data_IF_683300191887
#
_entry.id   IF_683300191887
#
_cell.length_a   1.000
_cell.length_b   1.000
_cell.length_c   1.000
_cell.angle_alpha   90.00
_cell.angle_beta   90.00
_cell.angle_gamma   90.00
#
_symmetry.space_group_name_H-M   'P 1'
#
loop_
_entity.id
_entity.type
_entity.pdbx_description
1 polymer ?
#
# COMPACT_ATOMS: atom_id res chain seq x y z
N UNK A 1 34.92 17.81 13.49
CA UNK A 1 33.90 17.63 12.72
C UNK A 1 34.20 15.68 13.05
N UNK A 2 33.91 15.02 13.46
CA UNK A 2 33.13 13.32 13.60
C UNK A 2 32.40 13.14 12.31
N UNK A 3 33.37 12.84 11.28
CA UNK A 3 32.45 12.26 10.00
C UNK A 3 32.46 10.38 10.71
N UNK A 4 31.71 10.47 11.01
CA UNK A 4 30.72 8.90 11.17
C UNK A 4 30.65 8.60 9.92
N UNK A 5 30.44 7.42 9.16
CA UNK A 5 29.74 6.91 8.57
C UNK A 5 28.59 6.99 8.89
N UNK A 6 27.56 7.85 7.81
CA UNK A 6 25.75 8.18 7.94
C UNK A 6 25.84 6.40 7.52
N UNK A 7 25.36 5.15 8.23
CA UNK A 7 25.10 4.23 7.99
C UNK A 7 23.78 4.40 7.02
N UNK A 8 23.78 4.22 5.66
CA UNK A 8 22.93 4.60 4.47
C UNK A 8 22.32 3.09 4.62
N UNK A 9 20.95 2.66 4.21
CA UNK A 9 20.25 1.41 3.91
C UNK A 9 20.37 1.84 2.30
N UNK A 10 21.24 0.61 1.64
CA UNK A 10 21.07 0.67 0.28
C UNK A 10 20.08 -0.25 -0.46
N UNK A 11 19.21 -0.11 -1.28
CA UNK A 11 18.01 -0.77 -1.94
C UNK A 11 18.19 -1.40 -3.32
N UNK A 12 18.72 -2.26 -3.77
CA UNK A 12 18.77 -2.79 -5.45
C UNK A 12 17.96 -3.27 -5.90
N UNK A 13 17.37 -2.98 -6.78
CA UNK A 13 16.03 -2.70 -8.22
C UNK A 13 17.05 -4.04 -8.89
N UNK A 14 16.37 -4.42 -9.60
CA UNK A 14 16.37 -5.31 -11.02
C UNK A 14 15.21 -5.30 -11.86
N UNK A 15 15.63 -5.06 -12.75
CA UNK A 15 15.28 -4.86 -14.15
C UNK A 15 13.86 -5.67 -14.24
N UNK A 16 13.14 -5.48 -14.61
CA UNK A 16 11.41 -6.17 -14.94
C UNK A 16 11.70 -7.36 -15.85
N UNK A 17 12.65 -6.92 -16.88
CA UNK A 17 12.62 -7.53 -17.99
C UNK A 17 14.23 -8.27 -18.65
N UNK A 18 14.74 -7.71 -17.46
CA UNK A 18 16.41 -8.31 -18.22
C UNK A 18 17.12 -8.44 -16.35
N UNK A 19 17.12 -9.49 -16.25
CA UNK A 19 17.36 -9.45 -14.27
C UNK A 19 18.68 -9.34 -14.37
N UNK A 20 20.01 -9.37 -14.99
CA UNK A 20 20.90 -8.95 -15.07
C UNK A 20 21.25 -7.36 -14.83
N UNK A 21 20.25 -6.19 -15.00
CA UNK A 21 20.21 -4.99 -14.56
C UNK A 21 19.64 -5.22 -13.43
N UNK A 22 20.75 -3.94 -12.85
CA UNK A 22 20.51 -4.00 -11.44
C UNK A 22 20.68 -2.33 -11.32
N UNK A 23 19.77 -1.51 -10.58
CA UNK A 23 19.37 -0.07 -10.26
C UNK A 23 19.38 -0.14 -8.71
N UNK A 24 20.37 0.76 -8.00
CA UNK A 24 20.57 1.06 -6.18
C UNK A 24 20.10 2.57 -6.18
N UNK A 25 18.99 2.51 -5.44
CA UNK A 25 19.09 3.62 -4.42
C UNK A 25 19.54 3.73 -2.84
N UNK A 26 19.73 5.10 -2.34
CA UNK A 26 20.12 4.87 -0.99
C UNK A 26 19.23 5.91 -0.21
N UNK A 27 18.75 5.11 1.24
CA UNK A 27 18.21 5.61 2.29
C UNK A 27 18.98 6.46 3.23
N UNK A 28 18.83 7.58 3.08
CA UNK A 28 19.67 8.59 4.54
C UNK A 28 18.50 8.43 5.69
N UNK A 29 19.06 7.72 6.64
CA UNK A 29 17.66 7.57 7.75
C UNK A 29 17.71 8.89 8.66
N UNK A 30 16.56 9.18 9.07
CA UNK A 30 16.52 10.35 10.33
C UNK A 30 17.36 10.11 11.28
N UNK A 31 17.85 11.55 12.16
CA UNK A 31 18.68 11.07 13.50
C UNK A 31 17.61 11.26 14.24
N UNK A 32 16.90 10.20 14.34
CA UNK A 32 15.27 10.54 15.62
C UNK A 32 15.38 8.85 16.13
N UNK A 33 15.13 8.37 17.46
CA UNK A 33 14.78 7.01 17.98
C UNK A 33 13.99 6.45 16.93
N UNK A 34 12.77 6.66 16.21
CA UNK A 34 11.92 6.19 15.53
C UNK A 34 13.06 5.43 14.33
N UNK A 35 13.50 6.26 13.76
CA UNK A 35 14.88 5.71 12.22
C UNK A 35 15.66 4.91 12.94
N UNK A 36 16.14 5.46 14.26
CA UNK A 36 17.34 4.28 14.57
C UNK A 36 16.53 2.47 15.27
N UNK A 37 15.25 3.16 15.70
CA UNK A 37 14.83 2.36 16.27
C UNK A 37 14.26 1.44 14.47
N UNK A 38 13.78 1.57 14.01
CA UNK A 38 13.42 0.85 12.85
C UNK A 38 14.63 0.24 11.85
N UNK A 39 16.15 0.74 12.21
CA UNK A 39 17.20 0.29 11.29
C UNK A 39 17.62 -0.94 12.19
N UNK A 40 17.30 -1.16 13.67
CA UNK A 40 17.45 -2.04 14.38
C UNK A 40 16.47 -3.13 13.86
N UNK A 41 15.81 -2.71 13.63
CA UNK A 41 14.06 -3.98 13.28
C UNK A 41 14.59 -4.63 11.99
N UNK A 42 14.70 -3.37 10.81
CA UNK A 42 15.36 -3.80 9.54
C UNK A 42 16.58 -5.03 9.44
N UNK A 43 17.65 -4.74 10.32
CA UNK A 43 19.00 -5.77 10.43
C UNK A 43 18.11 -6.96 11.23
N UNK A 44 17.81 -6.99 12.36
CA UNK A 44 17.99 -7.84 12.99
C UNK A 44 16.25 -8.94 12.96
N UNK A 45 15.79 -8.21 12.27
CA UNK A 45 14.36 -8.77 12.52
C UNK A 45 14.06 -9.61 10.50
N UNK A 46 14.86 -8.32 9.87
CA UNK A 46 14.35 -8.60 8.11
C UNK A 46 15.41 -9.34 8.21
N UNK A 47 16.31 -8.47 7.64
CA UNK A 47 18.21 -8.61 6.40
C UNK A 47 18.67 -10.17 7.36
N UNK A 48 18.71 -10.39 9.01
CA UNK A 48 19.49 -11.47 9.29
C UNK A 48 18.67 -13.03 9.24
N UNK A 49 17.37 -12.62 8.88
CA UNK A 49 16.49 -13.93 9.21
C UNK A 49 16.19 -13.98 7.53
N UNK A 50 16.46 -13.03 6.58
CA UNK A 50 15.80 -13.18 5.23
C UNK A 50 14.50 -13.29 5.14
N UNK A 51 13.45 -12.30 5.66
CA UNK A 51 12.12 -12.95 5.49
C UNK A 51 11.74 -12.70 4.19
N UNK A 52 10.53 -13.41 4.11
CA UNK A 52 9.85 -13.65 2.44
C UNK A 52 8.97 -12.31 2.12
N UNK A 53 10.23 -11.37 1.38
CA UNK A 53 9.09 -9.95 0.81
C UNK A 53 8.53 -10.17 -0.63
N UNK A 54 7.11 -9.77 -0.28
CA UNK A 54 5.64 -9.94 -0.94
C UNK A 54 5.94 -8.43 -2.06
N UNK A 55 6.52 -9.46 -3.23
CA UNK A 55 6.20 -8.73 -4.46
C UNK A 55 5.63 -8.58 -5.25
N UNK A 56 4.16 -8.85 -5.33
CA UNK A 56 3.38 -8.46 -5.95
C UNK A 56 2.05 -7.75 -5.60
N UNK A 57 2.74 -7.43 -4.47
CA UNK A 57 2.41 -5.52 -3.17
C UNK A 57 3.58 -5.01 -2.88
N UNK A 58 4.53 -4.42 -3.77
CA UNK A 58 5.15 -3.76 -3.45
C UNK A 58 5.30 -2.57 -4.72
N UNK A 59 4.84 -2.39 -5.38
CA UNK A 59 5.36 -0.76 -6.44
C UNK A 59 3.63 -0.66 -6.81
N UNK A 60 2.86 0.66 -5.93
CA UNK A 60 1.74 0.88 -6.58
C UNK A 60 1.70 1.60 -7.67
N UNK A 61 0.73 1.78 -8.53
CA UNK A 61 0.48 3.37 -9.04
C UNK A 61 1.72 3.68 -10.18
N UNK A 62 2.53 2.60 -10.58
CA UNK A 62 3.08 2.70 -12.06
C UNK A 62 2.32 2.77 -13.36
N UNK A 63 1.79 4.09 -13.85
CA UNK A 63 1.36 3.52 -14.93
C UNK A 63 1.45 2.52 -16.23
N UNK A 64 2.88 2.40 -16.35
CA UNK A 64 3.88 2.10 -17.59
C UNK A 64 4.40 0.33 -16.67
N UNK A 65 3.82 -0.06 -15.57
CA UNK A 65 4.46 -1.27 -14.71
C UNK A 65 3.82 -2.44 -16.23
N UNK A 66 4.78 -3.82 -15.49
CA UNK A 66 4.38 -4.86 -15.70
C UNK A 66 3.30 -5.17 -15.48
N UNK A 67 2.79 -4.95 -14.00
CA UNK A 67 1.42 -5.36 -13.47
C UNK A 67 0.08 -4.62 -14.47
N UNK A 68 -0.15 -5.05 -15.43
CA UNK A 68 -1.12 -4.30 -15.97
C UNK A 68 -2.82 -4.90 -15.53
N UNK A 69 -3.75 -3.90 -15.99
CA UNK A 69 -5.03 -4.01 -15.55
C UNK A 69 -5.90 -5.48 -16.21
N UNK A 70 -5.08 -5.96 -16.97
CA UNK A 70 -5.16 -8.01 -17.79
C UNK A 70 -5.13 -8.50 -16.80
N UNK A 71 -3.83 -8.24 -16.53
CA UNK A 71 -2.84 -9.37 -15.61
C UNK A 71 -3.65 -9.18 -14.21
N UNK A 72 -4.04 -8.42 -13.46
CA UNK A 72 -4.29 -7.85 -12.04
C UNK A 72 -5.83 -8.96 -12.40
N UNK A 73 -6.69 -8.19 -13.50
CA UNK A 73 -8.09 -8.89 -13.66
C UNK A 73 -7.82 -10.32 -13.83
N UNK A 74 -7.41 -11.24 -14.13
CA UNK A 74 -6.87 -12.38 -13.96
C UNK A 74 -6.18 -13.37 -13.16
N UNK A 75 -5.20 -12.38 -12.31
CA UNK A 75 -5.08 -12.69 -11.25
C UNK A 75 -6.36 -12.53 -10.33
N UNK A 76 -7.12 -11.96 -10.15
CA UNK A 76 -8.50 -11.88 -9.29
C UNK A 76 -9.63 -12.91 -10.01
N UNK A 77 -9.55 -13.02 -11.24
CA UNK A 77 -10.70 -14.16 -11.81
C UNK A 77 -9.89 -15.56 -11.03
N UNK A 78 -8.47 -15.94 -10.88
CA UNK A 78 -7.99 -16.71 -10.63
C UNK A 78 -8.12 -17.50 -9.27
N UNK A 79 -8.34 -16.29 -8.48
CA UNK A 79 -8.68 -16.15 -6.98
C UNK A 79 -10.31 -16.41 -6.69
N UNK A 80 -10.74 -15.82 -7.59
CA UNK A 80 -12.30 -15.96 -7.50
C UNK A 80 -12.43 -17.53 -7.48
N UNK A 81 -12.25 -18.21 -8.87
CA UNK A 81 -12.22 -19.24 -9.63
C UNK A 81 -11.99 -20.47 -8.45
N UNK A 82 -10.88 -19.88 -7.37
CA UNK A 82 -10.12 -20.65 -6.08
C UNK A 82 -10.87 -20.88 -5.09
N UNK A 83 -11.34 -19.79 -4.48
CA UNK A 83 -12.53 -19.42 -3.91
C UNK A 83 -13.88 -20.18 -4.08
N UNK A 84 -14.48 -20.41 -5.13
CA UNK A 84 -15.46 -20.25 -5.56
C UNK A 84 -15.50 -22.14 -5.72
N UNK A 85 -14.02 -22.99 -5.91
CA UNK A 85 -14.12 -24.86 -5.65
C UNK A 85 -13.91 -24.76 -4.43
N UNK A 86 -13.26 -24.21 -3.79
CA UNK A 86 -13.65 -24.72 -2.30
C UNK A 86 -14.74 -24.33 -1.60
N UNK A 87 -15.46 -23.35 -1.87
CA UNK A 87 -16.91 -23.65 -1.52
C UNK A 87 -17.70 -24.64 -1.68
N UNK A 88 -17.31 -25.23 -3.38
CA UNK A 88 -17.60 -26.41 -3.83
C UNK A 88 -17.63 -28.06 -3.06
N UNK A 89 -16.94 -28.00 -2.57
CA UNK A 89 -16.24 -29.14 -1.33
C UNK A 89 -16.80 -29.53 -0.64
N UNK A 90 -17.53 -28.73 0.20
CA UNK A 90 -18.83 -29.23 1.38
C UNK A 90 -18.10 -28.64 2.20
N UNK A 91 -16.72 -27.82 2.82
CA UNK A 91 -16.03 -27.76 3.78
C UNK A 91 -16.72 -26.74 5.13
N UNK A 92 -17.03 -25.82 4.06
CA UNK A 92 -17.79 -24.47 5.05
C UNK A 92 -18.77 -24.81 5.91
N UNK A 93 -19.37 -26.02 4.84
CA UNK A 93 -21.02 -26.02 5.45
C UNK A 93 -20.75 -27.39 6.07
N UNK A 94 -19.96 -28.29 5.78
CA UNK A 94 -19.42 -29.27 7.74
C UNK A 94 -19.53 -28.79 8.32
N UNK A 95 -18.98 -27.66 8.54
CA UNK A 95 -18.71 -26.58 9.53
C UNK A 95 -19.52 -26.14 9.66
N UNK A 96 -20.99 -26.23 9.28
CA UNK A 96 -22.39 -25.11 9.55
C UNK A 96 -21.67 -23.64 9.27
N UNK A 97 -20.87 -23.51 8.05
CA UNK A 97 -20.74 -22.04 7.55
C UNK A 97 -21.48 -21.81 6.39
N UNK A 98 -22.31 -20.84 5.91
CA UNK A 98 -22.75 -20.78 5.04
C UNK A 98 -22.11 -20.62 3.57
N UNK A 99 -22.51 -21.01 2.62
CA UNK A 99 -21.90 -20.91 1.32
C UNK A 99 -21.16 -19.37 0.95
N UNK A 100 -20.25 -19.64 0.56
CA UNK A 100 -19.50 -18.64 0.03
C UNK A 100 -19.59 -18.56 -1.53
N UNK A 101 -20.22 -17.27 -2.21
CA UNK A 101 -19.83 -17.67 -3.96
C UNK A 101 -19.75 -16.29 -4.56
N UNK A 102 -18.50 -16.17 -4.98
CA UNK A 102 -18.66 -14.69 -5.66
C UNK A 102 -18.54 -14.79 -7.03
N UNK A 103 -19.91 -13.83 -7.69
CA UNK A 103 -20.53 -14.29 -9.06
C UNK A 103 -19.80 -13.44 -9.82
N UNK A 104 -19.06 -12.34 -8.86
CA UNK A 104 -18.54 -10.91 -10.55
C UNK A 104 -17.42 -11.30 -10.96
N UNK A 105 -17.38 -10.80 -12.80
CA UNK A 105 -16.47 -11.58 -12.99
C UNK A 105 -15.34 -10.07 -13.41
N UNK A 106 -13.71 -10.06 -13.61
CA UNK A 106 -13.19 -8.74 -13.38
C UNK A 106 -12.49 -9.07 -14.88
N UNK A 107 -12.39 -7.72 -15.81
CA UNK A 107 -11.72 -7.79 -16.91
C UNK A 107 -11.31 -5.80 -16.77
N UNK A 108 -10.97 -5.15 -18.04
CA UNK A 108 -10.79 -4.03 -17.95
C UNK A 108 -11.90 -3.29 -18.31
N UNK A 109 -12.55 -3.53 -18.51
CA UNK A 109 -14.89 -3.11 -19.03
C UNK A 109 -15.16 -3.08 -17.76
N UNK A 110 -14.90 -4.05 -16.87
CA UNK A 110 -16.19 -3.95 -15.91
C UNK A 110 -14.99 -3.77 -14.41
N UNK A 111 -13.46 -3.02 -14.69
CA UNK A 111 -13.31 -2.59 -13.38
C UNK A 111 -13.01 -0.99 -13.64
N UNK A 112 -13.06 -0.58 -15.24
CA UNK A 112 -13.14 0.70 -15.51
C UNK A 112 -13.65 1.42 -16.71
N UNK A 113 -14.15 2.51 -17.02
CA UNK A 113 -15.07 2.93 -18.37
C UNK A 113 -13.71 2.89 -19.62
N UNK A 114 -14.03 2.71 -20.72
CA UNK A 114 -13.25 2.54 -21.65
C UNK A 114 -12.48 3.91 -21.98
N UNK A 115 -11.57 4.14 -22.95
CA UNK A 115 -10.52 5.07 -23.22
C UNK A 115 -11.77 6.39 -23.91
N UNK A 116 -13.07 5.92 -24.43
CA UNK A 116 -13.31 6.48 -25.55
C UNK A 116 -14.13 7.67 -25.08
N UNK A 117 -14.71 7.66 -23.81
CA UNK A 117 -14.90 8.43 -23.40
C UNK A 117 -13.88 9.69 -22.44
N UNK A 118 -14.34 10.62 -22.60
CA UNK A 118 -13.61 12.04 -22.28
C UNK A 118 -12.90 11.89 -21.05
N UNK A 119 -11.88 12.56 -20.61
CA UNK A 119 -11.36 12.31 -18.80
C UNK A 119 -10.86 13.90 -19.00
N UNK A 120 -11.48 13.89 -17.84
CA UNK A 120 -11.80 15.47 -16.71
C UNK A 120 -10.36 16.15 -16.33
N UNK A 121 -9.15 16.91 -16.59
CA UNK A 121 -8.38 17.31 -15.37
C UNK A 121 -8.93 17.73 -14.25
N UNK A 122 -8.21 17.12 -13.32
CA UNK A 122 -8.28 17.52 -11.66
C UNK A 122 -8.71 18.89 -11.70
N UNK A 123 -8.30 20.02 -12.52
CA UNK A 123 -8.31 21.42 -12.04
C UNK A 123 -9.59 21.92 -12.93
N UNK A 124 -10.38 21.18 -13.70
CA UNK A 124 -11.53 21.25 -14.63
C UNK A 124 -12.75 22.17 -13.83
N UNK A 125 -13.11 23.16 -13.45
CA UNK A 125 -14.57 23.07 -12.85
C UNK A 125 -15.49 23.17 -13.89
N UNK A 126 -16.09 21.86 -14.47
CA UNK A 126 -17.31 21.84 -15.18
C UNK A 126 -17.39 20.46 -15.59
N UNK A 127 -19.10 20.15 -16.15
CA UNK A 127 -19.67 19.05 -16.49
C UNK A 127 -19.39 18.29 -16.10
N UNK A 128 -19.37 17.22 -14.70
CA UNK A 128 -19.39 15.99 -14.54
C UNK A 128 -20.04 14.76 -15.45
N UNK A 129 -20.49 14.89 -16.61
CA UNK A 129 -21.22 13.97 -17.57
C UNK A 129 -20.71 13.16 -17.41
N UNK A 130 -21.16 11.94 -17.87
CA UNK A 130 -20.97 10.59 -18.25
C UNK A 130 -20.25 10.44 -19.71
N UNK A 131 -19.74 11.92 -20.18
CA UNK A 131 -19.06 11.66 -21.20
C UNK A 131 -17.03 12.07 -20.77
N UNK A 132 -17.40 12.36 -19.46
CA UNK A 132 -15.50 12.27 -18.75
C UNK A 132 -15.71 11.14 -17.91
N UNK A 133 -15.58 9.81 -18.18
CA UNK A 133 -15.59 8.74 -17.50
C UNK A 133 -14.41 7.96 -17.97
N UNK A 134 -13.86 8.58 -18.71
CA UNK A 134 -12.64 7.80 -19.08
C UNK A 134 -12.02 7.24 -18.71
N UNK A 135 -11.27 5.89 -18.39
CA UNK A 135 -10.20 5.39 -17.48
C UNK A 135 -10.96 5.68 -15.84
N UNK A 136 -11.99 6.36 -15.43
CA UNK A 136 -12.13 6.15 -14.00
C UNK A 136 -12.45 4.77 -13.40
N UNK A 137 -12.30 4.31 -12.68
CA UNK A 137 -12.84 3.27 -11.88
C UNK A 137 -14.25 3.39 -11.80
N UNK A 138 -14.64 2.14 -11.83
CA UNK A 138 -16.31 1.58 -11.97
C UNK A 138 -16.01 1.78 -10.52
N UNK A 139 -16.40 2.13 -9.59
CA UNK A 139 -16.44 1.86 -7.96
C UNK A 139 -16.73 1.29 -7.18
N UNK A 140 -18.43 0.81 -7.70
CA UNK A 140 -19.19 -0.41 -7.25
C UNK A 140 -18.59 -1.48 -7.55
N UNK A 141 -17.99 -1.76 -8.51
CA UNK A 141 -17.03 -3.11 -8.86
C UNK A 141 -16.16 -3.67 -7.79
N UNK A 142 -15.43 -2.45 -7.13
CA UNK A 142 -14.52 -1.99 -6.83
C UNK A 142 -15.10 -2.37 -4.82
N UNK A 143 -16.07 -1.98 -4.95
CA UNK A 143 -16.73 -1.98 -3.61
C UNK A 143 -16.92 -3.09 -3.39
N UNK A 144 -17.89 -4.08 -3.98
CA UNK A 144 -18.10 -5.49 -4.01
C UNK A 144 -16.74 -6.26 -3.88
N UNK A 145 -15.43 -6.01 -4.40
CA UNK A 145 -14.50 -6.99 -4.74
C UNK A 145 -13.72 -6.25 -3.24
N UNK A 146 -13.96 -5.51 -2.32
CA UNK A 146 -13.15 -5.06 -1.29
C UNK A 146 -14.21 -5.95 -0.28
N UNK A 147 -15.63 -5.62 -0.18
CA UNK A 147 -16.67 -6.30 0.72
C UNK A 147 -16.59 -7.74 0.69
N UNK A 148 -16.48 -8.60 -0.63
CA UNK A 148 -16.12 -9.73 -0.78
C UNK A 148 -14.60 -10.06 0.57
N UNK A 149 -13.94 -9.70 0.59
CA UNK A 149 -12.31 -9.73 0.73
C UNK A 149 -12.90 -9.49 2.65
N UNK A 150 -13.39 -8.65 2.86
CA UNK A 150 -13.74 -8.12 4.22
C UNK A 150 -14.57 -9.30 4.88
N UNK A 151 -15.33 -9.71 4.24
CA UNK A 151 -16.29 -11.07 4.84
C UNK A 151 -15.55 -12.54 4.69
N UNK A 152 -14.79 -12.54 4.01
CA UNK A 152 -13.97 -13.98 3.34
C UNK A 152 -12.80 -13.83 4.73
N UNK A 153 -12.18 -12.47 4.85
CA UNK A 153 -10.68 -12.65 5.80
C UNK A 153 -11.76 -12.25 7.46
N UNK A 154 -12.60 -11.87 7.48
CA UNK A 154 -12.49 -11.02 8.84
C UNK A 154 -11.91 -9.74 9.16
N UNK A 155 -11.78 -9.41 10.27
CA UNK A 155 -10.50 -8.40 10.89
C UNK A 155 -9.46 -8.93 11.70
N UNK A 156 -8.82 -8.04 12.28
CA UNK A 156 -7.90 -8.94 13.03
C UNK A 156 -8.18 -9.36 14.29
N UNK A 157 -8.75 -8.43 15.16
CA UNK A 157 -9.56 -9.12 16.44
C UNK A 157 -10.43 -10.57 15.95
N UNK A 158 -11.10 -10.76 14.81
CA UNK A 158 -12.16 -11.59 14.53
C UNK A 158 -11.89 -12.18 13.30
N UNK A 159 -11.21 -13.08 12.79
CA UNK A 159 -10.80 -13.42 11.60
C UNK A 159 -12.18 -14.70 11.47
N UNK A 160 -12.57 -14.78 10.57
CA UNK A 160 -13.88 -15.12 9.64
C UNK A 160 -13.57 -16.54 9.74
N UNK A 161 -15.22 -17.47 10.05
CA UNK A 161 -14.95 -18.41 10.11
C UNK A 161 -14.80 -19.03 8.69
N UNK A 162 -14.91 -18.55 7.75
CA UNK A 162 -14.37 -18.92 6.37
C UNK A 162 -12.98 -19.06 5.90
N UNK A 163 -12.53 -17.79 6.35
CA UNK A 163 -10.64 -18.02 6.54
C UNK A 163 -10.42 -19.19 7.57
N UNK A 164 -10.88 -19.70 8.82
CA UNK A 164 -10.26 -20.52 9.77
C UNK A 164 -10.55 -21.33 9.18
N UNK A 165 -11.31 -21.86 8.41
CA UNK A 165 -11.65 -22.98 7.87
C UNK A 165 -11.30 -23.26 6.05
N UNK A 166 -10.36 -22.35 5.70
CA UNK A 166 -10.29 -22.53 4.45
C UNK A 166 -8.62 -23.33 4.40
N UNK A 167 -8.46 -24.09 3.14
CA UNK A 167 -6.91 -24.28 2.88
C UNK A 167 -6.57 -23.28 2.85
N UNK A 168 -5.01 -23.69 2.38
CA UNK A 168 -3.62 -22.84 2.08
C UNK A 168 -4.12 -21.95 0.98
N UNK A 169 -4.52 -22.33 -0.31
CA UNK A 169 -4.65 -22.21 -1.65
C UNK A 169 -5.53 -21.12 -1.42
N UNK A 170 -7.10 -21.41 -0.97
CA UNK A 170 -8.12 -20.84 -0.80
C UNK A 170 -7.95 -19.26 0.16
N UNK A 171 -6.89 -19.63 1.10
CA UNK A 171 -6.52 -18.23 2.54
C UNK A 171 -5.21 -17.49 1.09
N UNK A 172 -4.46 -18.10 0.23
CA UNK A 172 -3.59 -17.10 -0.41
C UNK A 172 -4.78 -16.27 -1.31
N UNK A 173 -5.63 -17.35 -2.25
CA UNK A 173 -6.57 -16.36 -3.06
C UNK A 173 -7.28 -15.08 -2.13
N UNK A 174 -8.32 -15.38 -0.91
CA UNK A 174 -8.57 -14.22 0.04
C UNK A 174 -7.48 -13.15 -0.35
N UNK A 175 -7.03 -13.16 0.21
CA UNK A 175 -5.70 -12.37 0.08
C UNK A 175 -5.92 -11.60 -1.33
N UNK A 176 -5.43 -12.71 -2.29
CA UNK A 176 -5.26 -12.05 -3.15
C UNK A 176 -6.29 -10.79 -3.74
N UNK A 177 -7.66 -10.80 -3.40
CA UNK A 177 -8.97 -10.11 -3.80
C UNK A 177 -8.29 -8.76 -3.36
N UNK A 178 -7.85 -8.64 -2.15
CA UNK A 178 -7.55 -7.20 -1.50
C UNK A 178 -6.56 -6.81 -2.19
N UNK A 179 -5.68 -7.65 -2.39
CA UNK A 179 -3.67 -7.00 -2.94
C UNK A 179 -3.93 -6.34 -4.61
N UNK A 180 -4.77 -7.34 -5.12
CA UNK A 180 -5.19 -6.72 -6.27
C UNK A 180 -6.25 -5.52 -6.67
N UNK A 181 -6.87 -5.46 -5.75
CA UNK A 181 -7.75 -4.37 -5.60
C UNK A 181 -7.77 -2.90 -5.69
N UNK A 182 -6.32 -3.36 -4.60
CA UNK A 182 -5.89 -1.71 -4.33
C UNK A 182 -4.64 -1.64 -5.44
N UNK A 183 -4.19 -3.00 -6.30
CA UNK A 183 -3.00 -2.36 -7.06
C UNK A 183 -3.85 -1.99 -8.29
N UNK A 184 -4.89 -2.34 -8.34
CA UNK A 184 -6.23 -1.49 -9.56
C UNK A 184 -6.64 -0.71 -9.49
N UNK A 185 -6.78 -0.14 -8.08
CA UNK A 185 -7.25 1.36 -7.57
C UNK A 185 -5.80 1.99 -8.24
N UNK A 186 -4.83 1.75 -7.19
CA UNK A 186 -4.04 2.99 -7.95
C UNK A 186 -3.19 3.02 -9.15
N UNK A 187 -3.38 1.80 -10.01
CA UNK A 187 -2.79 1.79 -11.37
C UNK A 187 -4.13 2.65 -12.25
N UNK A 188 -4.94 2.28 -12.14
CA UNK A 188 -6.20 3.00 -12.96
C UNK A 188 -6.10 4.56 -12.67
N UNK A 189 -5.96 5.09 -11.20
CA UNK A 189 -6.17 6.37 -10.83
C UNK A 189 -4.76 7.36 -11.49
N UNK A 190 -3.58 6.28 -11.51
CA UNK A 190 -2.17 6.92 -11.92
C UNK A 190 -2.36 6.81 -13.46
N UNK A 191 -3.03 5.90 -14.70
CA UNK A 191 -3.32 5.64 -15.77
C UNK A 191 -4.29 6.74 -16.16
N UNK A 192 -5.12 7.21 -15.44
CA UNK A 192 -6.10 8.42 -15.80
C UNK A 192 -5.52 9.47 -15.84
N UNK A 193 -4.62 10.04 -13.98
CA UNK A 193 -3.69 11.38 -14.59
C UNK A 193 -3.13 11.34 -15.70
N UNK A 194 -2.46 10.50 -15.72
CA UNK A 194 -1.00 10.22 -17.14
C UNK A 194 -1.80 11.42 -18.47
N UNK A 195 -3.11 10.77 -18.76
CA UNK A 195 -3.73 11.24 -19.90
C UNK A 195 -4.21 12.88 -19.58
N UNK A 196 -4.34 13.43 -18.55
CA UNK A 196 -4.39 15.16 -18.11
C UNK A 196 -4.07 16.03 -17.85
N UNK A 197 -3.63 14.98 -16.39
CA UNK A 197 -2.96 15.44 -14.78
C UNK A 197 -1.00 14.59 -14.87
N UNK A 198 -0.21 14.25 -15.41
CA UNK A 198 0.85 14.05 -15.58
C UNK A 198 1.81 13.96 -14.51
N UNK A 199 1.41 15.27 -13.95
CA UNK A 199 2.45 15.67 -12.50
C UNK A 199 1.66 14.55 -11.20
N UNK A 200 0.24 14.78 -11.41
CA UNK A 200 -0.34 13.86 -10.54
C UNK A 200 -0.69 12.50 -9.85
N UNK A 201 0.31 11.81 -11.25
CA UNK A 201 0.38 10.35 -11.17
C UNK A 201 0.92 10.13 -9.57
N UNK A 202 0.70 9.11 -9.20
CA UNK A 202 0.45 8.70 -7.59
C UNK A 202 1.02 7.64 -7.21
N UNK A 203 2.59 7.00 -8.22
CA UNK A 203 3.74 5.92 -7.80
C UNK A 203 3.87 6.10 -6.38
N UNK A 204 3.79 4.99 -5.47
CA UNK A 204 4.78 4.31 -4.04
C UNK A 204 5.15 3.09 -4.05
N UNK A 205 6.06 2.82 -3.39
CA UNK A 205 6.50 1.68 -2.58
C UNK A 205 6.09 1.09 -1.35
N UNK A 206 5.65 -0.15 -1.29
CA UNK A 206 5.30 -0.55 0.43
C UNK A 206 6.33 -1.70 0.34
N UNK A 207 7.28 -1.70 1.49
CA UNK A 207 7.66 -2.92 1.47
C UNK A 207 7.70 -4.12 2.81
N UNK A 208 7.31 -4.52 2.84
CA UNK A 208 6.34 -5.71 3.56
C UNK A 208 6.97 -7.44 3.62
N UNK A 209 6.93 -7.80 4.64
CA UNK A 209 7.57 -9.33 4.51
C UNK A 209 6.93 -9.53 5.52
N UNK A 210 6.86 -11.11 5.24
CA UNK A 210 5.66 -12.27 5.57
C UNK A 210 5.80 -12.35 7.51
N UNK A 211 5.11 -12.15 7.94
CA UNK A 211 5.13 -12.53 9.31
C UNK A 211 6.35 -11.47 10.19
N UNK A 212 6.67 -10.03 9.41
CA UNK A 212 7.35 -9.34 10.45
C UNK A 212 7.34 -9.24 11.81
N UNK A 213 8.23 -8.96 12.56
CA UNK A 213 7.95 -8.76 13.91
C UNK A 213 7.80 -7.20 13.73
N UNK A 214 6.45 -7.49 15.22
CA UNK A 214 6.11 -5.85 15.70
C UNK A 214 6.68 -5.58 16.77
N UNK A 215 7.15 -4.00 17.35
CA UNK A 215 7.42 -3.85 18.27
C UNK A 215 6.20 -2.69 19.00
N UNK A 216 6.48 -2.30 20.24
CA UNK A 216 5.37 -1.32 20.33
C UNK A 216 6.00 0.30 20.18
N UNK A 217 5.05 1.07 19.48
CA UNK A 217 5.29 2.77 19.40
C UNK A 217 5.52 3.11 20.97
N UNK A 218 7.47 3.91 21.35
CA UNK A 218 6.67 4.42 22.41
C UNK A 218 6.11 6.02 22.76
N UNK A 219 5.90 6.05 23.77
CA UNK A 219 5.22 8.01 23.34
C UNK A 219 5.88 8.75 22.88
N UNK A 220 6.99 8.65 22.78
CA UNK A 220 8.47 9.71 21.89
C UNK A 220 8.53 9.26 20.56
N UNK A 221 7.75 8.06 19.29
CA UNK A 221 7.92 7.90 18.43
C UNK A 221 6.70 8.57 18.35
N UNK A 222 5.57 8.29 18.73
CA UNK A 222 4.30 9.16 18.42
C UNK A 222 4.08 10.15 18.23
N UNK A 223 5.33 11.23 18.87
CA UNK A 223 5.28 12.89 18.86
C UNK A 223 5.66 13.00 16.89
N UNK A 224 6.15 12.05 16.37
CA UNK A 224 6.37 11.82 14.71
C UNK A 224 5.04 12.30 13.89
N UNK A 225 4.19 11.64 14.59
CA UNK A 225 2.75 12.20 14.14
C UNK A 225 2.51 13.56 14.11
N UNK A 226 2.63 14.06 15.44
CA UNK A 226 2.41 15.53 15.45
C UNK A 226 3.36 16.07 14.93
N UNK A 227 4.73 16.38 14.56
CA UNK A 227 5.74 16.69 13.99
C UNK A 227 5.26 16.87 12.12
N UNK A 228 5.09 15.73 11.57
CA UNK A 228 4.81 15.44 9.93
C UNK A 228 3.01 15.56 9.45
N UNK A 229 2.27 14.87 10.20
CA UNK A 229 1.12 15.00 10.33
C UNK A 229 0.51 14.17 8.89
N UNK A 230 0.34 14.44 7.80
CA UNK A 230 -0.63 14.05 6.77
C UNK A 230 0.08 13.98 5.74
N UNK A 231 1.79 14.72 5.95
CA UNK A 231 2.55 14.93 4.85
C UNK A 231 3.07 14.13 3.78
N UNK A 232 2.79 14.36 2.48
CA UNK A 232 3.67 12.74 1.65
C UNK A 232 4.74 13.62 1.13
N UNK A 233 6.08 13.37 0.90
CA UNK A 233 7.09 14.37 0.24
C UNK A 233 7.51 13.26 -0.88
N UNK A 234 7.67 13.68 -2.00
CA UNK A 234 8.52 12.61 -3.12
C UNK A 234 9.85 12.44 -2.31
N UNK A 235 10.21 11.45 -2.99
CA UNK A 235 11.52 10.45 -2.24
C UNK A 235 11.52 9.97 -0.83
N UNK A 236 10.38 10.68 -0.07
CA UNK A 236 10.40 10.65 1.54
C UNK A 236 10.13 9.08 1.96
N UNK A 237 10.64 8.98 2.87
CA UNK A 237 10.20 7.03 3.57
C UNK A 237 9.32 7.39 5.08
N UNK A 238 8.53 6.45 5.12
CA UNK A 238 7.65 6.13 6.18
C UNK A 238 7.37 4.82 6.67
N UNK A 239 7.46 4.78 8.22
CA UNK A 239 7.27 3.50 8.61
C UNK A 239 6.01 3.01 7.78
N UNK A 240 6.39 1.86 7.61
CA UNK A 240 4.57 1.06 7.42
C UNK A 240 3.97 1.07 8.01
N UNK A 241 2.49 1.16 7.65
CA UNK A 241 1.59 0.70 8.93
C UNK A 241 1.43 -0.56 9.18
N UNK A 242 2.17 -1.08 9.96
CA UNK A 242 1.95 -2.65 10.28
C UNK A 242 0.97 -3.44 11.04
N UNK A 243 -0.43 -2.77 10.31
CA UNK A 243 -1.42 -3.04 11.31
C UNK A 243 -2.58 -3.41 10.47
N UNK A 244 -3.37 -4.17 11.02
CA UNK A 244 -4.61 -3.86 9.80
C UNK A 244 -6.00 -3.69 10.86
N UNK A 245 -6.49 -2.82 10.12
CA UNK A 245 -7.68 -1.68 10.37
C UNK A 245 -7.74 -0.48 9.61
N UNK A 246 -9.11 0.25 9.75
CA UNK A 246 -9.23 1.17 9.90
C UNK A 246 -8.56 2.44 10.34
N UNK A 247 -7.79 3.58 9.94
CA UNK A 247 -7.32 4.84 10.82
C UNK A 247 -8.40 5.71 11.26
N UNK A 248 -8.41 6.48 11.58
CA UNK A 248 -9.82 7.08 12.11
C UNK A 248 -9.70 8.36 10.74
N UNK A 249 -8.95 8.61 9.81
CA UNK A 249 -8.84 9.29 8.65
C UNK A 249 -9.49 8.93 7.43
N UNK A 250 -9.23 7.45 7.65
CA UNK A 250 -10.07 6.79 6.53
C UNK A 250 -11.09 6.62 7.04
N UNK A 251 -11.85 5.80 8.10
CA UNK A 251 -13.44 6.29 8.70
C UNK A 251 -13.95 8.03 8.16
N UNK A 252 -13.41 9.02 8.40
CA UNK A 252 -13.93 9.88 7.88
C UNK A 252 -14.54 10.61 6.85
N UNK A 253 -13.35 9.75 5.87
CA UNK A 253 -13.32 10.04 4.36
C UNK A 253 -14.36 8.70 3.79
N UNK A 254 -14.91 7.57 4.35
CA UNK A 254 -15.87 6.24 4.00
C UNK A 254 -17.27 6.55 4.35
N UNK A 255 -17.39 7.24 5.42
CA UNK A 255 -18.93 7.72 6.45
C UNK A 255 -19.24 9.11 5.87
N UNK A 256 -18.41 9.68 4.79
CA UNK A 256 -19.08 10.99 4.63
C UNK A 256 -19.10 11.98 5.42
N UNK A 257 -18.15 11.76 6.22
CA UNK A 257 -18.40 12.90 7.76
C UNK A 257 -19.24 12.46 8.95
N UNK A 258 -20.03 11.11 8.32
CA UNK A 258 -21.42 10.82 9.74
C UNK A 258 -20.90 10.88 11.26
N UNK A 259 -21.61 10.55 11.88
CA UNK A 259 -20.88 10.35 13.29
C UNK A 259 -20.49 9.06 13.92
N UNK A 260 -19.62 9.27 14.59
CA UNK A 260 -18.90 7.93 15.11
C UNK A 260 -20.07 6.99 15.72
N UNK A 261 -20.31 5.90 15.61
CA UNK A 261 -20.88 5.36 16.01
C UNK A 261 -20.34 4.03 16.99
N UNK A 262 -20.81 3.29 17.79
CA UNK A 262 -20.06 2.29 18.36
C UNK A 262 -19.46 1.60 17.55
N UNK A 263 -20.20 0.86 16.55
CA UNK A 263 -19.50 -0.15 15.84
C UNK A 263 -18.53 -0.05 14.97
N UNK A 264 -18.23 1.73 14.62
CA UNK A 264 -17.35 2.35 13.78
C UNK A 264 -16.07 2.66 14.70
N UNK A 265 -16.35 2.55 16.35
CA UNK A 265 -15.30 3.15 16.46
C UNK A 265 -14.84 1.42 17.12
N UNK A 266 -15.09 0.38 17.24
CA UNK A 266 -14.62 -1.16 17.10
C UNK A 266 -13.83 -1.30 15.95
N UNK A 267 -13.93 -0.23 15.06
CA UNK A 267 -13.89 -0.76 13.85
C UNK A 267 -11.84 -0.34 13.31
N UNK A 268 -12.15 1.26 14.34
CA UNK A 268 -10.85 2.08 14.03
C UNK A 268 -9.50 1.24 15.11
N UNK A 269 -8.68 1.65 14.36
CA UNK A 269 -7.28 0.71 15.09
C UNK A 269 -6.35 1.41 15.13
N UNK A 270 -6.08 2.17 16.36
CA UNK A 270 -4.82 3.61 16.32
C UNK A 270 -3.50 2.65 16.19
N UNK A 271 -2.34 3.35 15.12
CA UNK A 271 -1.22 2.37 15.00
C UNK A 271 -0.39 2.00 16.24
N UNK A 272 -0.22 1.28 16.62
CA UNK A 272 0.52 0.30 17.30
C UNK A 272 2.07 0.21 17.70
N UNK A 273 2.02 -0.20 16.40
CA UNK A 273 3.12 -1.16 16.29
C UNK A 273 4.02 -0.76 15.14
N UNK A 274 5.42 -0.43 15.29
CA UNK A 274 6.15 -0.36 14.15
C UNK A 274 6.85 -1.64 13.75
N UNK A 275 7.93 -2.05 12.68
CA UNK A 275 8.44 -3.03 12.20
C UNK A 275 9.32 -2.83 11.20
N UNK A 276 10.38 -3.74 10.55
CA UNK A 276 10.80 -3.08 9.98
C UNK A 276 11.20 -2.52 8.52
N UNK A 277 9.47 -3.02 8.00
CA UNK A 277 8.52 -2.52 7.28
C UNK A 277 9.02 -1.11 6.83
N UNK A 278 9.05 -0.51 5.60
CA UNK A 278 9.10 0.84 4.86
C UNK A 278 8.46 1.16 3.74
N UNK A 279 7.65 2.39 3.94
CA UNK A 279 6.92 2.51 2.13
C UNK A 279 8.01 4.04 1.84
N UNK A 280 7.92 4.23 0.64
CA UNK A 280 8.38 5.23 0.23
C UNK A 280 7.46 6.12 -0.99
N UNK A 281 7.20 7.51 -0.68
CA UNK A 281 6.56 8.10 -1.68
C UNK A 281 7.62 8.21 -2.62
N UNK A 282 6.75 7.98 -3.92
CA UNK A 282 7.30 8.47 -5.20
C UNK A 282 6.70 9.43 -6.06
N UNK A 283 5.70 9.70 -5.61
CA UNK A 283 4.62 10.96 -6.21
C UNK A 283 4.74 12.15 -6.13
N UNK A 284 4.47 13.55 -6.57
CA UNK A 284 4.09 14.62 -6.48
C UNK A 284 3.87 14.92 -4.80
N UNK A 285 5.12 15.40 -3.77
CA UNK A 285 4.76 16.12 -2.51
C UNK A 285 3.47 16.46 -2.39
N UNK A 286 2.90 16.08 -1.92
CA UNK A 286 1.33 16.48 -1.03
C UNK A 286 1.77 17.07 0.35
N UNK A 287 1.54 18.38 1.09
CA UNK A 287 2.08 18.87 1.68
C UNK A 287 1.08 19.89 2.86
N UNK A 288 0.38 20.14 3.85
CA UNK A 288 0.23 21.48 4.15
C UNK A 288 0.84 22.94 3.79
N UNK A 289 0.14 24.27 3.61
CA UNK A 289 0.82 24.92 2.83
C UNK A 289 1.58 24.60 1.40
N UNK A 290 1.49 24.06 0.72
CA UNK A 290 1.85 23.60 -0.52
C UNK A 290 1.12 24.45 -1.80
N UNK A 291 1.44 23.75 -2.69
CA UNK A 291 0.51 23.63 -3.87
C UNK A 291 -0.55 23.06 -4.54
N UNK A 292 -1.28 22.98 -3.01
CA UNK A 292 -2.26 21.93 -2.91
C UNK A 292 -3.38 22.29 -2.08
N UNK A 293 -3.95 23.48 -2.10
CA UNK A 293 -4.70 23.80 -1.35
C UNK A 293 -6.12 22.95 -0.69
N UNK A 294 -6.24 22.22 -1.65
CA UNK A 294 -7.35 20.96 -1.49
C UNK A 294 -6.92 20.41 -0.38
N UNK A 295 -5.87 20.04 0.23
CA UNK A 295 -5.38 19.18 1.04
C UNK A 295 -5.66 20.02 2.41
N UNK A 296 -5.28 21.53 2.46
CA UNK A 296 -5.47 22.19 3.60
C UNK A 296 -6.86 22.18 4.06
N UNK A 297 -7.79 22.33 2.91
CA UNK A 297 -9.58 22.59 2.96
C UNK A 297 -9.49 20.96 3.58
N UNK A 298 -9.16 19.49 2.80
CA UNK A 298 -9.30 18.84 3.50
C UNK A 298 -9.04 18.17 4.53
N UNK A 299 -7.89 18.55 5.45
CA UNK A 299 -7.28 18.83 6.99
C UNK A 299 -8.04 19.42 7.61
N UNK A 300 -8.53 20.48 7.60
CA UNK A 300 -9.31 21.46 8.18
C UNK A 300 -10.96 21.29 8.25
N UNK A 301 -11.62 20.44 7.42
CA UNK A 301 -12.85 19.59 7.61
C UNK A 301 -12.63 18.80 8.40
N UNK A 302 -11.58 17.53 8.29
CA UNK A 302 -10.82 16.13 9.14
C UNK A 302 -11.41 16.79 10.94
N UNK A 303 -10.60 17.94 10.68
CA UNK A 303 -10.19 18.81 12.39
C UNK A 303 -11.16 18.98 12.94
N UNK A 304 -12.11 19.75 12.31
CA UNK A 304 -13.50 20.17 12.10
C UNK A 304 -14.47 18.84 12.83
N UNK A 305 -14.78 17.47 12.13
CA UNK A 305 -14.64 16.31 12.68
C UNK A 305 -14.47 15.92 13.63
N UNK A 306 -13.36 16.04 14.00
CA UNK A 306 -12.38 15.36 15.44
C UNK A 306 -13.05 16.09 16.73
N UNK A 307 -13.04 17.38 16.40
CA UNK A 307 -13.85 18.13 17.40
C UNK A 307 -14.82 17.83 17.56
N UNK A 308 -16.24 17.74 16.95
CA UNK A 308 -17.13 17.04 17.27
C UNK A 308 -17.41 15.65 17.73
N UNK A 309 -16.41 14.79 17.57
CA UNK A 309 -16.23 13.52 17.85
C UNK A 309 -15.64 13.53 19.34
N UNK A 310 -15.33 15.03 20.24
CA UNK A 310 -14.41 14.80 21.35
C UNK A 310 -12.80 14.34 21.11
N UNK A 311 -12.45 14.12 19.62
CA UNK A 311 -11.01 13.66 19.68
C UNK A 311 -9.94 14.70 19.33
N UNK A 312 -8.61 15.05 19.81
CA UNK A 312 -8.13 16.16 19.99
C UNK A 312 -6.49 15.79 18.76
N UNK A 313 -7.23 16.43 17.55
CA UNK A 313 -5.80 16.28 16.25
C UNK A 313 -4.40 16.87 17.14
N UNK A 314 -4.38 17.18 17.97
CA UNK A 314 -2.84 16.94 19.16
C UNK A 314 -2.68 15.90 20.20
N UNK A 315 -3.22 14.78 20.48
CA UNK A 315 -2.94 13.64 20.81
C UNK A 315 -2.58 12.54 19.62
N UNK A 316 -1.13 12.52 20.42
CA UNK A 316 -0.19 11.28 19.36
C UNK A 316 -0.73 9.62 19.49
N UNK A 317 -1.62 9.80 20.44
CA UNK A 317 -2.17 8.06 20.87
C UNK A 317 -3.16 7.76 19.64
N UNK A 318 -3.52 9.04 18.88
CA UNK A 318 -4.72 8.79 18.01
C UNK A 318 -4.02 8.47 16.40
N UNK A 319 -2.87 8.41 16.43
CA UNK A 319 -1.83 7.93 15.48
C UNK A 319 -2.24 8.58 14.17
N UNK A 320 -2.59 10.02 14.20
CA UNK A 320 -2.98 11.11 12.92
C UNK A 320 -1.96 11.08 12.04
N UNK A 321 -1.98 10.58 11.06
CA UNK A 321 -0.88 11.08 10.17
C UNK A 321 0.41 9.73 9.92
N UNK A 322 1.51 10.46 8.87
CA UNK A 322 2.34 9.09 8.64
C UNK A 322 3.56 9.55 9.64
N UNK A 323 4.43 8.70 10.05
CA UNK A 323 5.71 8.76 10.85
C UNK A 323 6.81 8.57 9.44
N UNK A 324 7.46 10.10 9.35
CA UNK A 324 8.58 10.03 8.51
C UNK A 324 10.22 9.61 9.55
N UNK A 325 10.27 8.71 8.62
CA UNK A 325 12.20 7.77 9.22
C UNK A 325 12.74 8.00 8.52
N UNK A 326 13.13 8.60 7.32
CA UNK A 326 14.27 9.10 6.05
C UNK A 326 14.06 9.55 4.94
N UNK A 327 14.68 9.45 4.19
CA UNK A 327 14.90 9.88 2.70
C UNK A 327 16.03 9.56 1.55
N UNK A 328 15.16 9.59 0.35
CA UNK A 328 16.02 9.07 -0.49
C UNK A 328 17.50 9.98 -1.12
N UNK A 329 18.67 9.31 -0.80
CA UNK A 329 19.85 10.14 -1.47
C UNK A 329 19.51 10.10 -3.47
N UNK A 330 18.70 11.46 -3.79
CA UNK A 330 18.27 11.29 -4.99
C UNK A 330 19.25 11.22 -5.94
N UNK A 331 20.39 12.21 -5.93
CA UNK A 331 21.20 12.35 -6.61
C UNK A 331 22.47 11.41 -6.53
N UNK A 332 22.76 10.62 -5.50
CA UNK A 332 23.57 9.50 -5.57
C UNK A 332 22.56 8.62 -5.98
N UNK A 333 21.59 8.20 -6.11
CA UNK A 333 20.75 7.21 -6.60
C UNK A 333 20.09 7.48 -7.74
N UNK A 334 19.73 8.07 -8.50
CA UNK A 334 19.85 8.11 -9.64
C UNK A 334 20.33 9.61 -10.70
N UNK A 335 21.18 10.24 -10.17
CA UNK A 335 21.75 11.50 -10.96
C UNK A 335 21.44 12.78 -11.18
N UNK A 336 19.66 13.10 -10.23
CA UNK A 336 19.15 13.74 -10.39
C UNK A 336 18.17 14.03 -9.65
N UNK A 337 17.43 15.12 -9.26
CA UNK A 337 16.32 15.37 -7.92
C UNK A 337 15.01 15.58 -9.11
N UNK A 338 14.96 15.61 -10.48
CA UNK A 338 14.03 15.30 -11.33
C UNK A 338 12.80 14.12 -11.15
N UNK A 339 11.77 14.28 -10.71
CA UNK A 339 10.65 13.29 -10.70
C UNK A 339 10.53 12.89 -11.39
N UNK A 340 10.43 13.26 -12.77
CA UNK A 340 9.95 12.39 -14.19
C UNK A 340 11.05 11.82 -14.37
N UNK A 341 12.02 11.92 -14.24
CA UNK A 341 13.30 11.32 -15.56
C UNK A 341 13.84 10.26 -13.97
N UNK A 342 13.47 9.92 -12.66
CA UNK A 342 13.66 9.04 -12.18
C UNK A 342 12.33 7.97 -12.51
N UNK A 343 10.98 8.71 -12.56
CA UNK A 343 9.84 7.84 -12.71
C UNK A 343 10.48 6.86 -14.20
N UNK A 344 11.20 7.60 -15.15
CA UNK A 344 11.49 6.93 -16.62
C UNK A 344 12.23 5.67 -16.08
N UNK A 345 13.46 5.98 -15.46
CA UNK A 345 13.67 4.86 -14.90
C UNK A 345 13.39 3.64 -14.08
N UNK A 346 12.71 3.70 -13.03
CA UNK A 346 12.00 3.37 -12.53
C UNK A 346 11.04 2.52 -13.05
N UNK A 347 10.35 3.00 -13.46
CA UNK A 347 9.13 2.30 -14.39
C UNK A 347 9.78 0.67 -14.81
N UNK A 348 10.94 1.00 -14.85
CA UNK A 348 11.98 -0.63 -15.57
C UNK A 348 12.66 -1.70 -14.39
N UNK A 349 12.09 -1.09 -13.29
CA UNK A 349 12.99 -1.89 -12.31
C UNK A 349 12.15 -1.62 -11.02
N UNK A 350 10.73 -2.31 -11.24
CA UNK A 350 10.11 -2.52 -10.38
C UNK A 350 9.97 -3.96 -9.62
N UNK A 351 11.11 -4.11 -8.73
CA UNK A 351 11.08 -5.40 -8.22
C UNK A 351 12.62 -5.31 -7.38
N UNK A 352 12.48 -5.47 -6.07
CA UNK A 352 13.47 -5.40 -5.07
C UNK A 352 14.59 -6.95 -4.84
N UNK A 353 15.85 -6.07 -5.51
CA UNK A 353 16.21 -7.75 -5.79
C UNK A 353 17.38 -7.81 -4.39
N UNK A 354 17.91 -6.93 -3.26
CA UNK A 354 18.32 -6.96 -2.33
C UNK A 354 18.16 -5.63 -1.39
N UNK A 355 18.45 -5.62 0.07
CA UNK A 355 18.53 -5.10 0.67
C UNK A 355 19.63 -4.93 1.84
N UNK A 356 20.74 -3.92 2.03
CA UNK A 356 21.45 -3.96 2.92
C UNK A 356 21.85 -3.15 3.41
N UNK A 357 22.20 -3.30 4.93
CA UNK A 357 22.13 -2.00 5.91
C UNK A 357 23.49 -3.18 6.69
N UNK A 358 24.53 -1.81 7.26
CA UNK A 358 25.47 -2.48 8.47
C UNK A 358 25.83 -4.16 8.17
N UNK A 359 26.76 -4.09 7.21
CA UNK A 359 27.30 -5.44 6.56
C UNK A 359 26.29 -6.25 6.39
N UNK A 360 24.92 -6.20 6.67
CA UNK A 360 24.05 -7.34 6.37
C UNK A 360 23.42 -7.24 4.83
N UNK A 361 22.84 -8.23 4.35
CA UNK A 361 22.51 -8.24 3.22
C UNK A 361 21.14 -9.25 3.38
N UNK A 362 20.12 -8.80 2.85
CA UNK A 362 19.48 -9.96 2.13
C UNK A 362 18.83 -10.15 0.44
N UNK A 363 19.21 -10.99 0.40
CA UNK A 363 18.92 -11.19 -1.53
C UNK A 363 17.26 -12.07 -1.40
N UNK A 364 16.30 -11.35 -2.71
CA UNK A 364 15.21 -11.62 -2.41
C UNK A 364 15.58 -11.93 -3.95
N UNK A 365 16.03 -13.25 -4.61
CA UNK A 365 16.19 -13.48 -5.95
C UNK A 365 14.94 -14.31 -6.38
N UNK A 366 13.70 -13.94 -6.49
CA UNK A 366 12.57 -14.48 -7.03
C UNK A 366 11.66 -13.33 -7.27
N UNK A 367 10.84 -13.40 -8.66
CA UNK A 367 9.93 -12.28 -9.19
C UNK A 367 8.54 -13.18 -9.03
N UNK A 368 7.43 -11.78 -8.78
CA UNK A 368 5.76 -12.39 -8.44
C UNK A 368 5.44 -13.35 -10.29
N UNK A 369 5.93 -13.39 -11.00
CA UNK A 369 5.84 -13.98 -12.45
C UNK A 369 6.62 -15.40 -12.29
N UNK A 370 7.44 -15.64 -11.21
CA UNK A 370 7.93 -16.69 -11.48
C UNK A 370 6.90 -18.06 -11.35
N UNK A 371 7.22 -19.45 -11.75
CA UNK A 371 5.92 -20.32 -12.09
C UNK A 371 5.71 -20.64 -10.52
N UNK A 372 6.93 -21.03 -9.49
CA UNK A 372 6.98 -21.34 -8.17
C UNK A 372 6.30 -20.19 -7.17
N UNK A 373 6.18 -19.27 -7.64
CA UNK A 373 5.71 -18.00 -6.84
C UNK A 373 4.54 -17.84 -6.11
N UNK A 374 3.54 -18.41 -6.28
CA UNK A 374 2.08 -18.69 -5.62
C UNK A 374 2.33 -20.02 -4.45
N UNK A 375 3.16 -21.09 -4.77
CA UNK A 375 3.21 -22.00 -4.10
C UNK A 375 4.11 -21.06 -2.74
N UNK A 376 5.49 -20.40 -3.14
CA UNK A 376 6.46 -20.08 -2.17
C UNK A 376 5.40 -19.02 -1.17
N UNK A 377 4.32 -18.30 -1.80
CA UNK A 377 3.35 -17.53 -0.55
C UNK A 377 2.77 -18.30 0.09
N UNK A 378 1.94 -19.89 -0.67
CA UNK A 378 0.84 -19.89 0.43
C UNK A 378 1.74 -21.03 1.46
N UNK A 379 2.89 -21.40 0.92
CA UNK A 379 3.90 -22.12 2.22
C UNK A 379 3.92 -21.50 3.52
N UNK A 380 4.04 -19.98 3.29
CA UNK A 380 4.42 -19.02 4.31
C UNK A 380 2.95 -18.41 4.95
N UNK A 381 1.82 -19.50 4.62
CA UNK A 381 0.39 -19.01 5.34
C UNK A 381 0.32 -20.28 6.61
N UNK A 382 1.12 -20.95 6.66
CA UNK A 382 1.39 -22.16 6.98
C UNK A 382 1.44 -21.77 8.81
#
# INVERSE_FOLDING_TARGET
MNGGLQLTVKVTLRHSLNKDKKLSYYINPDDNILAQDWLVALKDDILKKNLYLEKNYCFLGWPNSHRTVELLCRELNDAVLTINKFNFTGVWQKNNIEPFIIDDWYCPETIRWPRDYGVQSFNEQGDTGWNLLGYSLKEGTLNRLHNYFENLQGTVGQISEWYKHADLATKYAIRQLNTCCHELESLVLSQRKQIKDPEWIRPSQITTFFQAPRHLLTDEDRQGFIKNRYNREFGHVYMHWAQIGKTVYEVWRDEDSSNLNETVCDAITHLQYYSGEFDIEWAKSVTQNADCPWHDYELSQFKVWLEKQNLDYNDPKLSLGYLHIGKIDLERSFGTTNRQEIWKVMENYLDIYSIEYDNCKAIYDWHWSDYDYKQKQTERLK
#
